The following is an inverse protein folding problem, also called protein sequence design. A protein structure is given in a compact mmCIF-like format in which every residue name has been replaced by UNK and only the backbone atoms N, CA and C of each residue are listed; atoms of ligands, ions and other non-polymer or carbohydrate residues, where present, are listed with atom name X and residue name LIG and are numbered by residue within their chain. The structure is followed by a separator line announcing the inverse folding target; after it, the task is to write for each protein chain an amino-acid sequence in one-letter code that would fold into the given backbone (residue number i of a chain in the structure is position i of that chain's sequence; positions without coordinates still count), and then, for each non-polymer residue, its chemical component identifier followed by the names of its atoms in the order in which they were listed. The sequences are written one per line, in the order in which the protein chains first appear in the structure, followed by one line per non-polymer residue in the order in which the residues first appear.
data_IF_993289668585
#
_entry.id   IF_993289668585
#
_cell.length_a   1.000
_cell.length_b   1.000
_cell.length_c   1.000
_cell.angle_alpha   90.00
_cell.angle_beta   90.00
_cell.angle_gamma   90.00
#
_symmetry.space_group_name_H-M   'P 1'
#
loop_
_entity.id
_entity.type
_entity.pdbx_description
1 polymer ?
#
# COMPACT_ATOMS: atom_id res chain seq x y z
N UNK A 1 -4.91 -1.25 -5.91
CA UNK A 1 -4.61 -1.90 -4.59
C UNK A 1 -5.61 -1.62 -3.32
N UNK A 2 -6.36 -2.65 -2.83
CA UNK A 2 -7.02 -2.68 -1.99
C UNK A 2 -5.71 -2.56 -0.92
N UNK A 3 -6.06 -1.54 0.05
CA UNK A 3 -5.58 -1.55 1.75
C UNK A 3 -6.15 -1.57 2.90
N UNK A 4 -5.81 -2.57 4.21
CA UNK A 4 -6.79 -1.96 5.06
C UNK A 4 -5.73 -2.20 6.14
N UNK A 5 -6.12 -1.42 7.45
CA UNK A 5 -5.44 -1.31 8.71
C UNK A 5 -6.76 -1.57 9.30
N UNK A 6 -6.48 -1.37 10.96
CA UNK A 6 -7.47 -1.70 11.83
C UNK A 6 -8.90 -0.96 11.99
N UNK A 7 -8.72 -0.16 10.70
CA UNK A 7 -10.29 0.55 10.89
C UNK A 7 -10.84 0.60 9.91
N UNK A 8 -10.59 0.26 8.79
CA UNK A 8 -11.32 0.35 7.55
C UNK A 8 -10.05 -0.78 6.39
N UNK A 9 -11.12 -0.65 5.10
CA UNK A 9 -9.82 -0.89 3.83
C UNK A 9 -10.52 0.32 2.76
N UNK A 10 -9.58 0.67 2.05
CA UNK A 10 -9.72 1.48 0.83
C UNK A 10 -9.37 1.70 -0.32
N UNK A 11 -9.86 1.59 -1.31
CA UNK A 11 -9.13 1.40 -2.74
C UNK A 11 -8.06 2.48 -3.25
N UNK A 12 -6.78 2.37 -3.41
CA UNK A 12 -6.19 2.93 -3.85
C UNK A 12 -4.91 2.90 -5.47
N UNK A 13 -4.97 3.96 -5.72
CA UNK A 13 -3.75 3.30 -7.10
C UNK A 13 -2.39 3.72 -6.74
N UNK A 14 -1.37 3.15 -7.22
CA UNK A 14 -0.16 3.08 -7.27
C UNK A 14 -0.21 3.23 -8.50
N UNK A 15 1.25 3.98 -8.53
CA UNK A 15 1.73 3.85 -9.94
C UNK A 15 3.27 3.59 -9.72
N UNK A 16 3.72 3.05 -11.46
CA UNK A 16 4.83 2.29 -11.49
C UNK A 16 6.30 2.42 -10.72
N UNK A 17 6.33 3.36 -10.72
CA UNK A 17 7.95 2.94 -9.25
C UNK A 17 7.54 2.27 -8.23
N UNK A 18 6.20 3.18 -7.81
CA UNK A 18 5.73 1.91 -6.16
C UNK A 18 5.30 0.98 -6.20
N UNK A 19 4.27 0.56 -7.47
CA UNK A 19 4.02 -0.79 -7.66
C UNK A 19 4.95 -2.07 -7.90
N UNK A 20 6.09 -1.44 -8.57
CA UNK A 20 7.29 -2.25 -9.05
C UNK A 20 7.97 -2.86 -7.86
N UNK A 21 8.24 -1.68 -6.05
CA UNK A 21 8.74 -1.74 -5.16
C UNK A 21 7.72 -3.12 -4.66
N UNK A 22 6.20 -2.90 -4.72
CA UNK A 22 5.04 -3.73 -4.16
C UNK A 22 5.16 -5.12 -4.26
N UNK A 23 5.61 -5.50 -5.86
CA UNK A 23 5.17 -6.20 -6.67
C UNK A 23 6.80 -7.14 -6.98
N UNK A 24 7.86 -6.81 -6.75
CA UNK A 24 9.32 -7.16 -6.81
C UNK A 24 9.55 -7.31 -8.25
N UNK A 25 8.67 -6.77 -9.03
CA UNK A 25 9.07 -6.83 -10.54
C UNK A 25 8.53 -5.77 -11.28
N UNK A 26 9.34 -5.55 -12.12
CA UNK A 26 8.86 -4.50 -13.35
C UNK A 26 7.58 -4.56 -14.07
N UNK A 27 7.12 -3.70 -14.40
CA UNK A 27 6.13 -3.73 -15.58
C UNK A 27 6.25 -4.59 -16.86
N UNK A 28 7.28 -4.62 -17.37
CA UNK A 28 8.11 -5.47 -18.23
C UNK A 28 7.99 -7.49 -17.77
N UNK A 29 8.53 -7.14 -16.52
CA UNK A 29 8.41 -8.84 -16.38
C UNK A 29 7.03 -9.55 -16.01
N UNK A 30 6.28 -8.22 -15.36
CA UNK A 30 5.10 -8.56 -15.12
C UNK A 30 4.15 -9.14 -16.72
N UNK A 31 4.25 -8.46 -17.68
CA UNK A 31 3.99 -8.30 -19.17
C UNK A 31 3.50 -10.14 -19.57
N UNK A 32 5.39 -10.10 -19.01
CA UNK A 32 5.91 -11.44 -19.94
C UNK A 32 5.57 -13.13 -18.93
N UNK A 33 5.31 -12.47 -17.80
CA UNK A 33 4.84 -13.70 -16.94
C UNK A 33 3.65 -14.11 -17.19
N UNK A 34 2.41 -12.82 -17.42
CA UNK A 34 1.32 -12.99 -17.35
C UNK A 34 1.05 -13.55 -19.11
N UNK A 35 2.05 -13.44 -20.28
CA UNK A 35 2.04 -14.47 -20.96
C UNK A 35 2.68 -15.87 -21.12
N UNK A 36 3.34 -15.73 -20.67
CA UNK A 36 4.52 -17.08 -20.72
C UNK A 36 4.14 -18.15 -19.12
N UNK A 37 3.66 -17.34 -18.30
CA UNK A 37 3.74 -17.95 -16.94
C UNK A 37 2.36 -17.05 -16.40
N UNK A 38 1.09 -17.86 -16.18
CA UNK A 38 0.26 -17.03 -15.31
C UNK A 38 0.06 -17.41 -14.05
N UNK A 39 0.21 -18.90 -13.74
CA UNK A 39 0.58 -19.17 -12.40
C UNK A 39 1.65 -19.25 -11.97
N UNK A 40 3.01 -18.53 -11.85
CA UNK A 40 3.68 -17.94 -11.05
C UNK A 40 3.72 -16.64 -11.25
N UNK A 41 2.66 -15.53 -11.71
CA UNK A 41 2.47 -14.43 -11.61
C UNK A 41 1.38 -14.08 -10.94
N UNK A 42 0.37 -15.35 -10.48
CA UNK A 42 -0.39 -15.49 -9.93
C UNK A 42 0.34 -15.93 -7.79
N UNK A 43 1.35 -16.62 -7.83
CA UNK A 43 2.18 -16.99 -7.48
C UNK A 43 2.63 -15.54 -6.36
N UNK A 44 3.37 -14.88 -7.06
CA UNK A 44 3.82 -13.54 -6.74
C UNK A 44 3.34 -12.67 -6.50
N UNK A 45 1.69 -12.29 -6.99
CA UNK A 45 0.53 -11.33 -6.77
C UNK A 45 0.11 -11.99 -5.18
N UNK A 46 -0.02 -13.19 -4.40
CA UNK A 46 -0.29 -13.70 -3.30
C UNK A 46 0.84 -13.23 -2.41
N UNK A 47 2.50 -13.98 -3.26
CA UNK A 47 3.27 -13.39 -1.87
C UNK A 47 3.19 -12.06 -1.71
N UNK A 48 2.44 -11.07 -2.28
CA UNK A 48 2.36 -9.65 -1.92
C UNK A 48 1.10 -9.19 -1.33
N UNK A 49 0.34 -10.38 -1.27
CA UNK A 49 -0.68 -10.20 -0.07
C UNK A 49 -0.21 -9.64 1.33
N UNK A 50 -1.07 -9.03 2.23
CA UNK A 50 -0.59 -9.32 3.20
C UNK A 50 0.87 -8.59 3.76
N UNK A 51 1.66 -8.15 2.75
CA UNK A 51 2.87 -7.01 3.32
C UNK A 51 2.60 -6.12 4.06
N UNK A 52 2.87 -5.69 4.91
CA UNK A 52 2.87 -4.90 5.83
C UNK A 52 3.91 -3.74 4.93
N UNK A 53 3.28 -2.33 4.91
CA UNK A 53 3.85 -1.03 4.35
C UNK A 53 3.56 0.43 4.88
N UNK A 54 4.74 1.12 4.85
CA UNK A 54 4.08 2.68 5.36
C UNK A 54 3.55 3.36 3.90
N UNK A 55 2.25 3.97 4.03
CA UNK A 55 1.93 4.58 2.81
C UNK A 55 1.88 5.89 2.81
N UNK A 56 2.27 6.84 1.83
CA UNK A 56 2.08 8.19 2.01
C UNK A 56 0.93 8.64 0.88
N UNK A 57 -0.10 9.06 1.03
CA UNK A 57 -1.08 9.07 -0.15
C UNK A 57 -1.83 10.24 -0.35
N UNK A 58 -2.25 10.61 -1.15
CA UNK A 58 -2.71 11.56 -1.95
C UNK A 58 -4.16 11.62 -1.96
N UNK A 59 -5.06 12.79 -1.24
CA UNK A 59 -6.64 12.18 -1.72
C UNK A 59 -7.12 13.47 -2.14
N UNK A 60 -7.85 13.05 -3.28
CA UNK A 60 -8.42 14.43 -4.08
C UNK A 60 -9.80 14.13 -4.33
N UNK A 61 -10.69 15.06 -4.38
CA UNK A 61 -11.70 14.90 -4.90
C UNK A 61 -11.92 15.14 -6.23
N UNK A 62 -12.21 14.56 -7.17
CA UNK A 62 -12.35 15.00 -8.61
C UNK A 62 -14.12 15.17 -9.21
N UNK A 63 -14.36 16.30 -9.59
CA UNK A 63 -15.68 15.88 -10.56
C UNK A 63 -15.63 15.54 -11.84
N UNK A 64 -16.43 14.63 -12.50
CA UNK A 64 -16.41 14.15 -13.71
C UNK A 64 -17.72 13.82 -14.05
N UNK A 65 -18.58 14.50 -15.47
CA UNK A 65 -19.49 14.77 -15.77
C UNK A 65 -20.70 14.70 -14.19
N UNK A 66 -20.55 15.49 -13.54
CA UNK A 66 -21.34 16.42 -12.83
C UNK A 66 -21.34 15.29 -11.06
N UNK A 67 -20.55 13.70 -11.59
CA UNK A 67 -20.38 13.12 -10.26
C UNK A 67 -19.11 13.70 -9.88
N UNK A 68 -19.07 13.72 -8.81
CA UNK A 68 -17.77 13.56 -7.13
C UNK A 68 -17.25 12.46 -6.81
N UNK A 69 -16.08 12.03 -7.01
CA UNK A 69 -14.84 11.09 -6.80
C UNK A 69 -14.04 11.07 -5.85
N UNK A 70 -13.81 11.01 -4.50
CA UNK A 70 -13.28 10.93 -4.32
C UNK A 70 -11.89 9.74 -4.20
N UNK A 71 -10.89 10.53 -5.11
CA UNK A 71 -9.44 9.34 -5.34
C UNK A 71 -8.22 9.94 -4.42
N UNK A 72 -7.33 8.20 -3.80
CA UNK A 72 -6.46 8.18 -3.39
C UNK A 72 -5.68 7.33 -4.13
N UNK A 73 -4.10 8.61 -4.38
CA UNK A 73 -3.43 7.75 -4.83
C UNK A 73 -1.89 7.70 -3.48
N UNK A 74 -1.23 6.17 -3.76
CA UNK A 74 -0.18 6.05 -2.93
C UNK A 74 0.87 6.41 -3.98
N UNK A 75 2.08 7.82 -3.66
CA UNK A 75 2.83 8.44 -4.53
C UNK A 75 4.08 7.90 -3.29
N UNK A 76 3.88 6.83 -2.35
CA UNK A 76 5.08 6.45 -1.88
C UNK A 76 4.66 5.24 -0.79
N UNK A 77 5.28 4.14 -0.89
CA UNK A 77 5.38 2.59 -0.16
C UNK A 77 6.62 2.30 0.29
N UNK A 78 6.96 2.81 1.80
CA UNK A 78 8.19 2.04 2.30
C UNK A 78 8.02 0.87 3.29
N UNK A 79 9.06 0.24 3.31
CA UNK A 79 8.98 -1.34 4.32
C UNK A 79 9.10 -0.55 5.64
N UNK A 80 8.64 -1.24 6.54
CA UNK A 80 8.08 -0.96 8.10
C UNK A 80 9.57 -1.10 8.81
N UNK A 81 9.94 0.20 9.62
CA UNK A 81 10.52 -0.11 10.15
C UNK A 81 10.42 -0.74 11.47
N UNK A 82 10.53 -2.33 12.33
CA UNK A 82 9.80 -2.27 13.45
C UNK A 82 9.95 -2.13 14.89
N UNK A 83 11.38 -1.44 14.57
CA UNK A 83 11.77 -0.92 15.68
C UNK A 83 11.29 0.34 15.83
N UNK A 84 11.26 1.17 15.25
CA UNK A 84 11.18 2.26 15.44
C UNK A 84 9.46 3.16 15.29
N UNK A 85 8.66 2.06 14.76
CA UNK A 85 7.60 1.81 15.12
C UNK A 85 6.67 0.90 16.05
N UNK A 86 8.13 0.26 16.85
CA UNK A 86 7.52 0.21 17.87
C UNK A 86 7.74 0.87 19.25
N UNK A 87 8.99 1.52 18.91
CA UNK A 87 9.24 2.86 19.89
C UNK A 87 8.18 3.65 19.89
N UNK A 88 7.52 4.41 18.69
CA UNK A 88 6.17 5.26 18.44
C UNK A 88 4.71 4.83 19.33
N UNK A 89 4.80 3.40 18.67
CA UNK A 89 3.66 3.08 19.43
C UNK A 89 3.72 2.83 21.20
N UNK A 90 4.49 2.22 21.65
CA UNK A 90 4.92 2.73 22.78
C UNK A 90 4.81 3.95 23.91
N UNK A 91 5.71 4.81 23.24
CA UNK A 91 5.39 6.06 23.18
C UNK A 91 3.91 6.72 23.30
N UNK A 92 3.21 6.24 22.16
CA UNK A 92 1.95 6.46 22.12
C UNK A 92 0.89 6.08 23.09
N UNK A 93 1.22 4.71 23.55
CA UNK A 93 0.07 3.97 24.81
C UNK A 93 0.58 4.70 26.43
N UNK A 94 2.06 5.29 26.53
CA UNK A 94 2.11 6.03 27.43
C UNK A 94 1.85 7.13 27.56
N UNK A 95 1.71 8.09 26.88
CA UNK A 95 0.69 9.40 26.66
C UNK A 95 -0.90 9.10 27.40
N UNK A 96 -1.30 7.92 26.01
CA UNK A 96 -2.87 7.94 26.85
C UNK A 96 -2.77 7.05 28.00
N UNK A 97 -2.08 6.58 28.52
CA UNK A 97 -1.87 5.45 29.83
C UNK A 97 -1.89 6.84 30.92
N UNK A 98 -1.35 8.38 30.49
CA UNK A 98 -0.78 9.16 31.52
C UNK A 98 0.07 8.79 31.88
N UNK A 99 1.07 7.56 31.95
CA UNK A 99 2.33 7.45 32.36
C UNK A 99 3.54 8.39 31.77
N UNK A 100 3.61 9.44 32.51
CA UNK A 100 5.09 10.47 32.20
C UNK A 100 5.91 9.76 32.20
#
# INVERSE_FOLDING_TARGET
MNVCDWSSNQWMTVFNDEAEKILGLTALEVGQQAETDPDGLNDTLEKCMFKECILRCRVKTETYNDEQRVKTVAFRADPINHSEYNAHLVNNIKKLARLS
#
